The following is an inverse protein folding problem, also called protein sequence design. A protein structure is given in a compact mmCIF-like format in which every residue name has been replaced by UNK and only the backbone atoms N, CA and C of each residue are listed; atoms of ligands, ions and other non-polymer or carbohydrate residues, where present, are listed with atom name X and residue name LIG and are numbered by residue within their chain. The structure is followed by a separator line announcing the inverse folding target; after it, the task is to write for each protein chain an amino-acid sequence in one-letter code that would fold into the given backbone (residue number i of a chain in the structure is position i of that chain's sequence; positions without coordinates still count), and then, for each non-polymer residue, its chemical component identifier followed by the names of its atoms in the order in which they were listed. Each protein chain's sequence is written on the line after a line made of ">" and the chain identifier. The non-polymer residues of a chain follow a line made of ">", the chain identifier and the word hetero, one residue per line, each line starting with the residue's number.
data_IF_640228231444
#
_entry.id   IF_640228231444
#
_cell.length_a   1.000
_cell.length_b   1.000
_cell.length_c   1.000
_cell.angle_alpha   90.00
_cell.angle_beta   90.00
_cell.angle_gamma   90.00
#
_symmetry.space_group_name_H-M   'P 1'
#
loop_
_entity.id
_entity.type
_entity.pdbx_description
1 polymer ?
#
# COMPACT_ATOMS: atom_id res chain seq x y z
N UNK A 1 15.61 7.80 -54.44
CA UNK A 1 14.52 8.33 -52.93
C UNK A 1 15.32 7.26 -51.66
N UNK A 2 16.09 8.59 -51.16
CA UNK A 2 16.78 7.49 -50.25
C UNK A 2 16.17 8.39 -49.21
N UNK A 3 16.40 8.29 -47.65
CA UNK A 3 16.25 8.58 -46.33
C UNK A 3 15.43 9.57 -45.83
N UNK A 4 14.08 8.64 -45.48
CA UNK A 4 12.99 9.33 -44.67
C UNK A 4 12.86 8.07 -43.73
N UNK A 5 13.23 6.85 -43.69
CA UNK A 5 12.93 5.81 -42.74
C UNK A 5 13.35 5.75 -41.32
N UNK A 6 14.36 6.87 -40.51
CA UNK A 6 14.88 6.65 -39.06
C UNK A 6 13.68 7.12 -38.14
N UNK A 7 13.30 8.14 -38.46
CA UNK A 7 12.34 9.31 -37.69
C UNK A 7 11.35 8.55 -37.11
N UNK A 8 10.32 7.93 -37.89
CA UNK A 8 9.49 7.48 -37.40
C UNK A 8 9.62 5.81 -35.71
N UNK A 9 11.20 5.82 -36.05
CA UNK A 9 11.41 4.68 -34.99
C UNK A 9 11.27 5.38 -33.31
N UNK A 10 11.98 6.97 -33.68
CA UNK A 10 12.25 7.64 -32.52
C UNK A 10 10.75 8.39 -31.50
N UNK A 11 10.15 8.57 -32.47
CA UNK A 11 8.38 8.69 -32.14
C UNK A 11 8.22 7.96 -31.01
N UNK A 12 7.90 6.50 -31.10
CA UNK A 12 7.53 5.18 -30.49
C UNK A 12 8.05 5.18 -28.89
N UNK A 13 9.15 4.98 -29.16
CA UNK A 13 9.87 5.11 -27.80
C UNK A 13 9.75 6.46 -26.77
N UNK A 14 8.94 7.82 -27.38
CA UNK A 14 8.87 8.81 -26.35
C UNK A 14 7.34 8.83 -25.40
N UNK A 15 7.05 7.64 -26.01
CA UNK A 15 5.24 7.16 -25.22
C UNK A 15 5.27 6.69 -24.11
N UNK A 16 6.49 5.81 -24.21
CA UNK A 16 6.27 5.28 -22.45
C UNK A 16 7.08 5.46 -21.22
N UNK A 17 7.55 7.03 -21.78
CA UNK A 17 7.97 7.98 -20.66
C UNK A 17 7.47 8.71 -19.35
N UNK A 18 6.21 8.29 -19.58
CA UNK A 18 4.68 8.91 -18.97
C UNK A 18 4.31 8.02 -17.90
N UNK A 19 4.53 6.67 -18.21
CA UNK A 19 3.67 5.51 -17.37
C UNK A 19 4.91 5.62 -15.87
N UNK A 20 3.94 6.78 -15.24
CA UNK A 20 4.72 6.76 -13.82
C UNK A 20 4.82 5.15 -13.19
N UNK A 21 5.41 5.24 -11.84
CA UNK A 21 4.82 3.41 -11.17
C UNK A 21 3.94 3.14 -11.30
N UNK A 22 3.65 1.74 -11.09
CA UNK A 22 2.08 1.03 -11.08
C UNK A 22 1.86 1.59 -9.57
N UNK A 23 0.60 1.51 -8.61
CA UNK A 23 0.43 1.32 -7.96
C UNK A 23 1.05 0.40 -6.95
N UNK A 24 1.41 -1.16 -7.84
CA UNK A 24 2.17 -2.09 -7.09
C UNK A 24 3.68 -2.02 -7.10
N UNK A 25 4.30 -1.25 -7.56
CA UNK A 25 5.39 -0.22 -7.77
C UNK A 25 5.65 0.89 -6.56
N UNK A 26 5.08 1.90 -6.53
CA UNK A 26 4.51 2.28 -4.79
C UNK A 26 4.52 1.20 -3.89
N UNK A 27 3.86 -0.08 -3.85
CA UNK A 27 3.40 -0.73 -2.71
C UNK A 27 4.76 -1.69 -2.69
N UNK A 28 5.91 -1.92 -3.27
CA UNK A 28 7.07 -2.36 -3.40
C UNK A 28 8.08 -1.07 -2.80
N UNK A 29 7.38 -0.31 -2.60
CA UNK A 29 8.29 0.85 -2.14
C UNK A 29 7.80 1.33 -0.67
N UNK A 30 7.13 0.55 -0.23
CA UNK A 30 6.18 0.74 1.09
C UNK A 30 6.87 -0.26 1.87
N UNK A 31 8.80 0.12 2.12
CA UNK A 31 9.66 -1.17 2.68
C UNK A 31 9.48 -1.59 4.24
N UNK A 32 8.53 -1.40 4.66
CA UNK A 32 8.17 -1.22 5.79
C UNK A 32 6.54 -1.50 6.52
N UNK A 33 5.78 -0.83 5.59
CA UNK A 33 4.26 -0.97 5.95
C UNK A 33 4.05 0.51 6.76
N UNK A 34 4.51 1.23 6.28
CA UNK A 34 4.10 2.67 7.09
C UNK A 34 2.84 3.31 6.26
N UNK A 35 2.57 2.60 5.13
CA UNK A 35 1.15 3.01 4.85
C UNK A 35 0.00 2.38 5.67
N UNK A 36 0.23 0.97 5.62
CA UNK A 36 -0.82 0.48 6.45
C UNK A 36 -1.03 1.07 7.50
N UNK A 37 0.32 1.50 8.73
CA UNK A 37 0.52 2.17 9.51
C UNK A 37 -0.11 3.30 10.15
N UNK A 38 -0.54 4.26 8.94
CA UNK A 38 -0.67 5.76 8.97
C UNK A 38 -2.47 5.12 8.96
N UNK A 39 -2.51 4.61 7.66
CA UNK A 39 -4.57 4.33 7.70
C UNK A 39 -4.66 3.55 9.04
N UNK A 40 -4.13 2.19 9.63
CA UNK A 40 -4.29 2.32 10.57
C UNK A 40 -4.33 3.35 12.17
N UNK A 41 -3.76 4.13 11.92
CA UNK A 41 -3.75 5.06 12.80
C UNK A 41 -4.93 6.08 12.88
N UNK A 42 -5.01 6.75 11.99
CA UNK A 42 -6.36 7.17 11.40
C UNK A 42 -7.82 6.43 11.80
N UNK A 43 -8.13 4.86 11.28
CA UNK A 43 -8.61 4.59 11.72
C UNK A 43 -9.07 4.14 12.72
N UNK A 44 -7.80 3.86 13.99
CA UNK A 44 -7.90 3.79 15.28
C UNK A 44 -8.51 4.87 16.41
N UNK A 45 -8.73 6.23 16.02
CA UNK A 45 -8.87 7.12 16.85
C UNK A 45 -10.23 7.53 16.56
N UNK A 46 -11.33 7.36 15.21
CA UNK A 46 -11.97 7.17 14.61
C UNK A 46 -13.26 6.29 14.26
N UNK A 47 -13.96 6.36 14.93
CA UNK A 47 -15.16 5.51 15.25
C UNK A 47 -16.03 5.52 14.04
N UNK A 48 -15.80 6.28 12.98
CA UNK A 48 -17.45 6.80 12.09
C UNK A 48 -17.10 6.09 10.51
N UNK A 49 -17.78 6.46 9.72
CA UNK A 49 -17.28 5.88 8.54
C UNK A 49 -15.74 6.03 7.42
N UNK A 50 -15.27 7.09 8.10
CA UNK A 50 -13.75 7.57 7.81
C UNK A 50 -13.02 6.92 8.18
N UNK A 51 -13.27 6.77 9.50
CA UNK A 51 -12.90 5.24 10.02
C UNK A 51 -12.74 3.98 10.16
N UNK A 52 -13.32 3.89 9.53
CA UNK A 52 -14.00 2.21 9.13
C UNK A 52 -12.56 2.20 7.68
N UNK A 53 -13.08 2.97 7.36
CA UNK A 53 -12.71 2.83 5.44
C UNK A 53 -11.28 3.04 5.71
N UNK A 54 -10.93 3.56 6.91
CA UNK A 54 -8.80 3.67 6.73
C UNK A 54 -8.62 2.47 7.68
N UNK A 55 -9.45 1.64 8.47
CA UNK A 55 -9.30 0.41 9.29
C UNK A 55 -9.03 -0.94 8.07
N UNK A 56 -10.18 -0.65 7.09
CA UNK A 56 -10.34 -1.70 5.53
C UNK A 56 -8.83 -1.41 4.93
N UNK A 57 -8.14 0.17 4.87
CA UNK A 57 -7.31 0.33 3.84
C UNK A 57 -6.19 -0.25 4.96
N UNK A 58 -5.91 0.35 5.87
CA UNK A 58 -4.99 -0.54 6.83
C UNK A 58 -4.74 -2.00 6.79
N UNK A 59 -5.70 -2.83 6.43
CA UNK A 59 -5.51 -4.31 6.17
C UNK A 59 -5.20 -4.96 4.90
N UNK A 60 -5.84 -3.86 3.96
CA UNK A 60 -5.47 -4.27 2.43
C UNK A 60 -3.80 -4.22 2.60
N UNK A 61 -2.96 -2.92 3.23
CA UNK A 61 -1.77 -2.54 2.57
C UNK A 61 -0.97 -3.46 4.19
N UNK A 62 -1.52 -3.91 4.98
CA UNK A 62 -0.69 -4.61 5.96
C UNK A 62 -0.66 -6.00 5.38
N UNK A 63 -1.74 -7.08 4.61
CA UNK A 63 -1.33 -7.95 4.10
C UNK A 63 -0.38 -8.11 2.85
N UNK A 64 -0.12 -6.99 2.63
CA UNK A 64 0.77 -6.60 1.33
C UNK A 64 1.81 -6.04 1.49
N UNK A 65 1.96 -5.80 3.23
CA UNK A 65 3.64 -5.46 3.56
C UNK A 65 4.86 -6.10 3.33
N UNK A 66 5.81 -5.61 3.53
CA UNK A 66 6.93 -6.26 3.71
C UNK A 66 7.40 -6.91 5.03
N UNK A 67 6.70 -6.28 6.12
CA UNK A 67 7.03 -6.38 7.23
C UNK A 67 6.69 -7.48 7.88
N UNK A 68 6.89 -8.74 8.40
CA UNK A 68 5.95 -9.84 8.86
C UNK A 68 5.29 -9.43 9.94
N UNK A 69 5.32 -9.12 11.04
CA UNK A 69 4.69 -8.85 12.23
C UNK A 69 2.95 -7.72 11.67
N UNK A 70 3.38 -7.07 10.94
CA UNK A 70 2.15 -6.27 10.35
C UNK A 70 1.33 -7.29 9.44
N UNK A 71 2.09 -7.50 8.13
CA UNK A 71 1.55 -9.00 7.58
C UNK A 71 0.79 -10.41 8.39
N UNK A 72 0.89 -10.65 9.58
CA UNK A 72 0.90 -11.68 10.97
C UNK A 72 -0.74 -11.14 11.35
N UNK A 73 -0.85 -9.73 11.35
CA UNK A 73 -1.80 -9.59 12.13
C UNK A 73 -2.71 -8.82 11.15
N UNK A 74 -2.99 -9.67 10.19
CA UNK A 74 -4.32 -9.48 8.90
C UNK A 74 -4.49 -10.69 8.89
N UNK A 75 -5.74 -11.12 8.38
CA UNK A 75 -6.33 -12.15 7.92
C UNK A 75 -7.09 -11.92 6.86
N UNK A 76 -7.62 -13.23 6.08
CA UNK A 76 -8.67 -12.33 5.02
C UNK A 76 -10.32 -13.21 5.68
N UNK A 77 -11.09 -12.40 5.59
CA UNK A 77 -12.38 -13.16 5.94
C UNK A 77 -13.39 -14.10 5.25
N UNK A 78 -14.39 -14.17 5.12
CA UNK A 78 -14.99 -15.21 4.51
C UNK A 78 -15.57 -14.52 2.76
N UNK A 79 -15.22 -13.25 2.67
CA UNK A 79 -15.74 -12.66 1.43
C UNK A 79 -14.72 -12.58 0.74
N UNK A 80 -13.32 -13.08 1.46
CA UNK A 80 -11.89 -13.12 0.69
C UNK A 80 -11.00 -11.48 0.88
N UNK A 81 -11.64 -10.25 1.46
CA UNK A 81 -11.24 -9.45 1.90
C UNK A 81 -10.25 -9.26 3.30
N UNK A 82 -9.16 -8.83 2.97
CA UNK A 82 -8.09 -8.32 4.05
C UNK A 82 -9.21 -7.55 5.42
N UNK A 83 -8.72 -8.19 6.58
CA UNK A 83 -9.03 -7.70 7.83
C UNK A 83 -8.22 -7.77 8.85
N UNK A 84 -7.72 -6.98 9.86
CA UNK A 84 -6.88 -6.57 10.77
C UNK A 84 -7.31 -7.48 11.94
N UNK A 85 -7.06 -8.94 12.27
CA UNK A 85 -7.81 -10.20 13.15
C UNK A 85 -7.22 -9.87 14.31
N UNK A 86 -5.82 -9.09 14.59
CA UNK A 86 -5.30 -8.99 15.90
C UNK A 86 -4.95 -7.28 15.99
N UNK A 87 -5.78 -6.57 16.02
CA UNK A 87 -5.71 -4.96 16.40
C UNK A 87 -4.17 -4.43 17.30
N UNK A 88 -4.26 -5.56 18.53
CA UNK A 88 -3.15 -4.94 19.40
C UNK A 88 -1.88 -5.34 18.88
N UNK A 89 -1.66 -6.56 18.20
CA UNK A 89 -0.45 -7.16 17.35
C UNK A 89 -0.39 -6.16 16.42
N UNK A 90 -1.30 -5.46 15.48
CA UNK A 90 -0.88 -3.91 14.14
C UNK A 90 -0.47 -3.33 15.08
N UNK A 91 -0.74 -3.01 16.16
CA UNK A 91 -1.00 -1.74 16.27
C UNK A 91 0.92 -1.46 17.58
N UNK A 92 0.73 -2.79 18.39
CA UNK A 92 2.42 -2.94 18.48
C UNK A 92 3.56 -2.90 16.88
N UNK A 93 3.08 -3.44 15.62
CA UNK A 93 4.32 -3.91 14.96
C UNK A 93 4.17 -2.45 14.45
N UNK A 94 3.29 -1.67 14.48
CA UNK A 94 3.25 0.28 13.66
C UNK A 94 3.99 0.58 15.00
N UNK A 95 4.05 0.58 16.22
CA UNK A 95 4.80 0.84 17.21
C UNK A 95 6.34 0.96 17.16
N UNK A 96 6.57 -0.16 16.40
CA UNK A 96 8.33 -0.92 16.40
C UNK A 96 8.43 -0.11 15.27
N UNK A 97 7.75 0.60 14.40
CA UNK A 97 8.38 0.96 13.24
C UNK A 97 8.24 2.43 13.65
N UNK A 98 8.05 3.36 14.51
CA UNK A 98 8.05 4.45 15.36
C UNK A 98 6.88 5.30 15.18
N UNK A 99 5.48 4.58 14.68
CA UNK A 99 4.34 5.31 15.11
C UNK A 99 4.13 5.39 16.38
N UNK A 100 3.28 6.29 16.98
CA UNK A 100 2.57 6.48 18.29
C UNK A 100 1.50 7.12 17.65
N UNK A 101 0.29 6.02 18.53
CA UNK A 101 -0.91 5.82 19.06
C UNK A 101 -1.19 6.54 20.49
N UNK A 102 -2.41 7.53 20.20
CA UNK A 102 -2.88 7.85 21.46
C UNK A 102 -4.34 7.23 22.06
#
# INVERSE_FOLDING_TARGET
>A
MKKLFPILAVLGLAMTACAGPSADDFRKRDVQGNTACIHFGSGYTDHGSVGLTNISKAAEHGLASSTESIRNAVSTDGDGKPVIADQAAFKKACEQQGMSFK
#
